data_IF_492437983458
#
_entry.id   IF_492437983458
#
_cell.length_a   1.000
_cell.length_b   1.000
_cell.length_c   1.000
_cell.angle_alpha   90.00
_cell.angle_beta   90.00
_cell.angle_gamma   90.00
#
_symmetry.space_group_name_H-M   'P 1'
#
loop_
_entity.id
_entity.type
_entity.pdbx_description
1 polymer ?
#
# COMPACT_ATOMS: atom_id res chain seq x y z
N UNK A 1 15.73 -2.06 10.03
CA UNK A 1 14.59 -2.07 9.09
C UNK A 1 13.78 -2.41 9.86
N UNK A 2 12.73 -1.64 9.91
CA UNK A 2 11.37 -0.84 10.58
C UNK A 2 10.40 -1.81 9.41
N UNK A 3 9.10 -2.53 10.69
CA UNK A 3 8.14 -3.05 9.37
C UNK A 3 6.74 -2.31 9.95
N UNK A 4 5.96 -2.13 9.32
CA UNK A 4 4.73 -1.25 9.09
C UNK A 4 3.60 -2.34 9.00
N UNK A 5 2.98 -3.31 9.70
CA UNK A 5 2.26 -4.03 9.14
C UNK A 5 1.02 -3.54 8.17
N UNK A 6 0.49 -4.58 7.33
CA UNK A 6 -0.86 -4.09 6.50
C UNK A 6 -2.09 -4.77 7.29
N UNK A 7 -3.14 -4.32 6.41
CA UNK A 7 -4.49 -4.96 6.97
C UNK A 7 -5.98 -4.02 6.72
N UNK A 8 -5.18 -2.92 5.57
CA UNK A 8 -6.50 -1.81 5.14
C UNK A 8 -6.89 -1.19 5.84
N UNK A 9 -5.65 -0.83 7.05
CA UNK A 9 -5.87 0.34 7.77
C UNK A 9 -7.30 -0.24 8.89
N UNK A 10 -7.85 -1.40 8.99
CA UNK A 10 -9.12 -1.76 9.88
C UNK A 10 -8.22 -2.96 10.53
N UNK A 11 -7.27 -4.00 10.06
CA UNK A 11 -7.15 -5.08 11.09
C UNK A 11 -5.17 -5.19 10.69
N UNK A 12 -4.14 -6.02 11.59
CA UNK A 12 -3.03 -5.87 11.63
C UNK A 12 -2.51 -6.04 13.11
N UNK A 13 -1.55 -6.73 12.76
CA UNK A 13 -0.42 -6.84 14.48
C UNK A 13 1.04 -6.82 13.67
N UNK A 14 1.79 -5.64 15.10
CA UNK A 14 3.15 -6.27 15.05
C UNK A 14 3.40 -7.68 15.00
N UNK A 15 2.60 -8.46 16.08
CA UNK A 15 3.22 -9.66 16.19
C UNK A 15 3.06 -10.68 15.73
N UNK A 16 2.64 -10.58 14.66
CA UNK A 16 2.49 -12.16 13.21
C UNK A 16 3.45 -11.80 12.80
N UNK A 17 4.65 -11.06 12.36
CA UNK A 17 5.44 -10.89 11.98
C UNK A 17 7.13 -11.19 12.75
N UNK A 18 7.16 -12.33 12.93
CA UNK A 18 8.46 -12.70 13.01
C UNK A 18 10.04 -12.44 12.46
N UNK A 19 10.30 -11.64 12.75
CA UNK A 19 11.61 -10.74 12.55
C UNK A 19 13.07 -11.91 12.55
N UNK A 20 12.98 -12.74 13.32
CA UNK A 20 14.32 -13.38 13.85
C UNK A 20 15.08 -14.25 12.57
N UNK A 21 14.56 -14.78 12.01
CA UNK A 21 14.94 -15.29 10.57
C UNK A 21 15.53 -14.14 9.47
N UNK A 22 15.57 -13.14 9.30
CA UNK A 22 15.58 -12.19 8.51
C UNK A 22 16.75 -11.22 9.34
N UNK A 23 16.66 -11.33 10.69
CA UNK A 23 17.78 -10.73 11.57
C UNK A 23 18.80 -11.34 11.56
N UNK A 24 18.69 -13.02 11.71
CA UNK A 24 19.67 -13.86 11.98
C UNK A 24 20.45 -13.72 10.94
N UNK A 25 19.47 -14.17 9.33
CA UNK A 25 20.29 -14.35 8.34
C UNK A 25 21.09 -13.31 7.92
N UNK A 26 21.03 -12.17 8.21
CA UNK A 26 21.42 -11.20 7.08
C UNK A 26 21.92 -9.91 8.28
N UNK A 27 21.85 -10.20 9.79
CA UNK A 27 22.77 -9.28 10.40
C UNK A 27 22.11 -8.06 10.37
N UNK A 28 20.97 -7.93 10.76
CA UNK A 28 20.37 -6.54 10.78
C UNK A 28 18.76 -6.55 11.56
N UNK A 29 19.00 -5.25 12.43
CA UNK A 29 17.62 -5.07 13.28
C UNK A 29 16.42 -5.13 12.77
N UNK A 30 15.72 -5.56 12.68
CA UNK A 30 14.14 -6.27 12.60
C UNK A 30 12.80 -5.04 13.61
N UNK A 31 12.43 -4.18 13.30
CA UNK A 31 11.60 -3.56 14.20
C UNK A 31 9.94 -3.62 13.96
N UNK A 32 9.02 -4.39 14.53
CA UNK A 32 7.84 -4.19 14.12
C UNK A 32 7.61 -3.36 14.36
N UNK A 33 6.48 -2.20 13.76
CA UNK A 33 5.72 -1.03 15.11
C UNK A 33 4.21 -1.65 14.51
N UNK A 34 3.44 -1.09 15.90
CA UNK A 34 1.86 -1.21 15.89
C UNK A 34 1.50 0.41 15.24
N UNK A 35 0.43 0.53 14.95
CA UNK A 35 -0.44 1.84 15.30
C UNK A 35 -1.89 2.02 15.20
N UNK A 36 -2.60 2.93 15.58
CA UNK A 36 -3.90 2.89 15.57
C UNK A 36 -4.70 2.35 14.41
N UNK A 37 -5.89 2.03 14.47
CA UNK A 37 -6.35 1.23 13.36
C UNK A 37 -8.00 1.93 13.29
N UNK A 38 -8.60 1.69 11.94
CA UNK A 38 -10.04 1.98 11.76
C UNK A 38 -10.29 3.74 12.59
N UNK A 39 -11.37 3.51 12.98
CA UNK A 39 -11.96 4.83 13.89
C UNK A 39 -10.84 5.69 14.64
N UNK A 40 -10.31 4.67 15.40
CA UNK A 40 -8.97 5.21 16.41
C UNK A 40 -8.14 5.73 15.52
N UNK A 41 -7.80 5.00 14.15
CA UNK A 41 -6.48 5.77 13.55
C UNK A 41 -7.20 7.18 12.66
N UNK A 42 -8.07 6.77 12.20
CA UNK A 42 -8.45 7.82 11.13
C UNK A 42 -9.58 8.44 11.20
N UNK A 43 -10.15 8.47 12.76
CA UNK A 43 -11.55 8.99 12.73
C UNK A 43 -11.09 10.62 12.82
N UNK A 44 -12.35 11.86 11.78
CA UNK A 44 -12.13 12.79 11.54
C UNK A 44 -13.08 13.76 11.72
N UNK A 45 -13.31 15.05 12.06
CA UNK A 45 -14.58 15.90 12.09
C UNK A 45 -14.60 16.64 10.90
N UNK A 46 -13.16 16.61 10.06
CA UNK A 46 -13.08 17.76 9.20
C UNK A 46 -13.41 19.16 9.39
N UNK A 47 -12.45 19.91 10.54
CA UNK A 47 -12.30 20.62 11.53
C UNK A 47 -10.91 20.72 12.55
N UNK A 48 -10.79 21.56 13.20
CA UNK A 48 -9.23 21.55 14.10
C UNK A 48 -9.94 20.68 15.22
N UNK A 49 -11.07 20.18 15.20
CA UNK A 49 -11.15 19.40 16.80
C UNK A 49 -10.42 17.87 16.67
N UNK A 50 -10.81 17.39 15.25
CA UNK A 50 -10.26 16.03 15.37
C UNK A 50 -10.18 16.22 13.21
N UNK A 51 -8.32 16.24 13.39
CA UNK A 51 -7.75 16.37 11.86
C UNK A 51 -7.64 14.96 11.39
N UNK A 52 -7.73 13.74 12.15
CA UNK A 52 -7.24 12.43 11.51
C UNK A 52 -5.89 12.21 11.40
N UNK A 53 -5.62 11.32 10.54
CA UNK A 53 -4.66 10.64 10.04
C UNK A 53 -3.15 10.59 11.80
N UNK A 54 -4.08 9.50 12.74
CA UNK A 54 -4.03 9.67 13.97
C UNK A 54 -2.86 8.15 14.07
N UNK A 55 -3.30 7.02 13.16
CA UNK A 55 -2.47 5.75 12.93
C UNK A 55 -1.31 6.57 11.75
N UNK A 56 -1.05 7.53 10.88
CA UNK A 56 0.50 7.93 10.53
C UNK A 56 1.38 8.74 11.84
N UNK A 57 0.21 9.51 12.24
CA UNK A 57 1.16 10.41 13.30
C UNK A 57 1.41 9.55 14.76
N UNK A 58 1.48 7.88 15.15
CA UNK A 58 1.42 6.87 15.53
C UNK A 58 2.90 6.42 14.83
N UNK A 59 2.97 6.56 13.67
CA UNK A 59 4.06 5.88 13.17
C UNK A 59 5.21 6.59 13.02
N UNK A 60 5.21 8.08 12.79
CA UNK A 60 5.83 9.45 13.06
C UNK A 60 6.49 9.17 14.22
N UNK A 61 5.37 8.74 15.50
CA UNK A 61 5.79 8.26 16.95
C UNK A 61 7.12 7.67 17.32
N UNK A 62 6.65 6.16 16.28
CA UNK A 62 7.52 5.46 16.18
C UNK A 62 8.58 4.84 15.83
N UNK A 63 8.99 6.25 14.91
CA UNK A 63 9.82 5.93 14.26
C UNK A 63 11.27 7.16 14.80
N UNK A 64 10.64 8.26 15.50
CA UNK A 64 10.94 9.18 16.12
C UNK A 64 11.58 8.39 17.85
N UNK A 65 10.85 7.29 17.93
CA UNK A 65 11.74 6.32 19.26
C UNK A 65 12.56 5.54 18.28
N UNK A 66 12.90 5.11 16.93
CA UNK A 66 13.82 4.15 16.93
C UNK A 66 15.10 5.13 16.60
N UNK A 67 14.80 6.48 16.20
CA UNK A 67 15.80 7.26 16.01
C UNK A 67 16.68 7.93 17.22
N UNK A 68 15.77 8.05 18.29
CA UNK A 68 16.33 8.08 19.49
C UNK A 68 16.89 7.15 20.25
N UNK A 69 16.21 5.95 20.02
CA UNK A 69 16.38 4.76 21.05
C UNK A 69 17.52 3.14 19.98
N UNK A 70 17.55 3.31 19.25
CA UNK A 70 17.66 2.30 18.22
C UNK A 70 19.86 1.75 18.74
N UNK A 71 19.93 2.84 18.83
CA UNK A 71 21.34 3.06 19.41
C UNK A 71 21.73 2.02 20.35
N UNK A 72 21.00 2.03 21.42
CA UNK A 72 20.91 1.19 22.80
C UNK A 72 21.07 -0.21 22.79
N UNK A 73 20.79 -0.72 21.53
CA UNK A 73 20.34 -2.05 21.07
C UNK A 73 21.72 -2.54 19.89
N UNK A 74 22.28 -1.62 19.66
CA UNK A 74 23.36 -1.69 18.57
C UNK A 74 22.98 -1.56 17.01
N UNK A 75 21.63 -0.90 17.06
CA UNK A 75 21.67 -0.20 15.37
C UNK A 75 21.98 1.15 15.40
N UNK A 76 21.83 1.27 13.77
CA UNK A 76 22.21 2.77 13.07
C UNK A 76 20.94 3.68 12.72
N UNK A 77 21.12 4.68 13.75
CA UNK A 77 19.80 5.31 13.21
C UNK A 77 19.79 5.96 12.18
N UNK A 78 21.09 6.54 11.57
CA UNK A 78 21.73 7.08 10.34
C UNK A 78 21.42 6.17 8.83
N UNK A 79 21.28 4.87 9.35
CA UNK A 79 20.68 3.39 8.35
C UNK A 79 19.58 3.02 8.67
N UNK A 80 18.95 3.68 8.73
CA UNK A 80 17.10 3.13 8.85
C UNK A 80 16.18 2.59 7.74
N UNK A 81 15.63 2.21 7.43
CA UNK A 81 15.10 1.88 5.96
C UNK A 81 13.67 1.26 6.94
N UNK A 82 12.83 1.70 6.31
CA UNK A 82 11.29 1.14 5.91
C UNK A 82 10.81 0.23 5.60
N UNK A 83 10.39 -0.85 5.66
CA UNK A 83 9.89 -1.95 4.72
C UNK A 83 8.73 -2.80 4.71
N UNK A 84 7.32 -2.31 4.17
CA UNK A 84 5.89 -2.64 4.41
C UNK A 84 5.20 -3.13 2.99
N UNK A 85 3.98 -3.91 3.65
CA UNK A 85 3.23 -4.37 2.76
C UNK A 85 1.73 -3.75 2.48
N UNK A 86 1.12 -3.66 1.33
CA UNK A 86 -0.46 -3.32 1.58
C UNK A 86 -0.55 -1.72 2.11
N UNK A 87 -1.68 -1.94 2.77
CA UNK A 87 -1.83 -0.57 3.97
C UNK A 87 -0.59 -0.13 4.70
N UNK A 88 0.45 -0.91 5.13
CA UNK A 88 1.86 -0.55 5.54
C UNK A 88 2.84 -0.18 4.09
N UNK A 89 2.60 -0.35 3.38
CA UNK A 89 3.03 0.33 2.13
C UNK A 89 2.69 1.62 1.33
N UNK A 90 1.11 1.85 1.74
CA UNK A 90 0.25 3.10 1.52
C UNK A 90 1.17 4.16 2.69
N UNK A 91 1.12 3.48 4.29
CA UNK A 91 1.32 4.51 4.91
C UNK A 91 3.01 4.80 4.91
N UNK A 92 4.10 4.04 4.12
CA UNK A 92 5.20 4.31 3.70
C UNK A 92 5.55 5.86 2.78
N UNK A 93 4.76 5.50 1.83
CA UNK A 93 4.54 6.00 0.30
C UNK A 93 3.70 7.00 1.13
N UNK A 94 3.04 7.58 2.16
CA UNK A 94 2.03 8.51 2.93
C UNK A 94 3.47 9.35 3.95
N UNK A 95 4.25 8.63 4.63
CA UNK A 95 5.41 9.37 4.85
C UNK A 95 6.46 9.77 4.08
N UNK A 96 6.92 9.46 3.29
CA UNK A 96 7.52 10.12 2.44
C UNK A 96 7.31 11.33 1.69
N UNK A 97 6.15 11.23 1.73
CA UNK A 97 4.91 12.55 1.53
C UNK A 97 5.21 13.44 2.54
N UNK A 98 5.44 13.22 3.67
CA UNK A 98 4.94 13.90 4.44
C UNK A 98 6.25 14.81 5.13
N UNK A 99 6.53 16.00 5.76
CA UNK A 99 7.39 16.76 6.03
C UNK A 99 7.25 16.07 7.35
N UNK A 100 6.70 15.70 8.18
CA UNK A 100 6.98 15.21 9.53
C UNK A 100 7.38 13.85 9.63
N UNK A 101 7.66 13.31 8.64
CA UNK A 101 8.93 11.84 8.46
C UNK A 101 10.09 12.22 8.16
N UNK A 102 10.40 13.58 7.97
CA UNK A 102 11.56 13.95 7.12
C UNK A 102 12.85 13.77 7.88
N UNK A 103 13.92 13.00 7.57
CA UNK A 103 15.12 12.63 8.18
C UNK A 103 14.80 11.52 9.15
N UNK A 104 13.90 10.89 9.27
CA UNK A 104 13.16 9.45 10.39
C UNK A 104 13.75 8.46 9.44
N UNK A 105 13.74 8.55 8.41
CA UNK A 105 14.20 7.04 7.14
C UNK A 105 15.41 7.28 6.19
N UNK A 106 16.28 6.58 5.97
CA UNK A 106 17.08 6.85 4.40
C UNK A 106 16.75 5.76 3.34
N UNK A 107 15.62 5.25 2.94
CA UNK A 107 15.51 3.86 2.48
C UNK A 107 14.25 3.64 2.47
N UNK A 108 13.53 3.20 1.34
CA UNK A 108 11.94 2.33 1.60
C UNK A 108 11.99 0.96 0.67
N UNK A 109 11.40 0.16 1.07
CA UNK A 109 11.01 -0.95 0.21
C UNK A 109 9.22 -1.11 0.61
N UNK A 110 8.69 -0.41 -0.87
CA UNK A 110 7.28 -0.58 -0.57
C UNK A 110 6.68 -1.68 -1.64
N UNK A 111 5.86 -2.73 -0.63
CA UNK A 111 5.45 -4.03 -1.54
C UNK A 111 3.63 -3.62 -1.36
N UNK A 112 3.51 -3.89 -3.00
CA UNK A 112 2.18 -3.92 -3.36
C UNK A 112 1.01 -2.68 -2.72
N UNK A 113 1.59 -1.55 -2.32
CA UNK A 113 0.86 -0.45 -1.84
C UNK A 113 1.54 0.88 -2.30
N UNK A 114 0.74 1.96 -2.35
CA UNK A 114 1.07 3.56 -2.08
C UNK A 114 -0.15 4.42 -2.11
N UNK A 115 -0.12 5.65 -1.75
CA UNK A 115 -0.59 6.82 -1.56
C UNK A 115 -1.55 7.33 -1.96
N UNK A 116 -1.41 7.02 -3.41
CA UNK A 116 -2.15 7.68 -4.50
C UNK A 116 -3.17 7.11 -4.98
N UNK A 117 -3.55 5.19 -4.48
CA UNK A 117 -4.89 4.84 -4.94
C UNK A 117 -5.84 5.65 -5.01
N UNK A 118 -6.67 5.64 -5.70
CA UNK A 118 -8.05 6.30 -5.79
C UNK A 118 -9.23 6.04 -4.51
N UNK A 119 -8.96 4.57 -4.49
CA UNK A 119 -10.04 4.40 -3.09
C UNK A 119 -9.58 5.04 -1.75
N UNK A 120 -8.36 5.54 -1.57
CA UNK A 120 -8.12 6.46 -0.33
C UNK A 120 -8.39 7.54 -0.36
N UNK A 121 -9.17 8.15 -1.71
CA UNK A 121 -9.43 9.45 -1.56
C UNK A 121 -11.06 9.50 -1.07
N UNK A 122 -11.22 9.69 -0.04
CA UNK A 122 -12.56 9.86 0.81
C UNK A 122 -13.34 10.88 -0.05
N UNK A 123 -14.38 11.58 -0.42
CA UNK A 123 -15.12 12.33 -1.27
C UNK A 123 -15.76 13.09 0.10
N UNK A 124 -15.86 14.77 0.23
CA UNK A 124 -16.25 15.26 1.49
C UNK A 124 -17.87 14.33 2.13
N UNK A 125 -18.43 14.21 0.89
CA UNK A 125 -20.11 13.50 1.03
C UNK A 125 -19.93 12.51 2.18
N UNK A 126 -18.92 11.37 1.51
CA UNK A 126 -18.90 10.68 2.33
C UNK A 126 -18.61 10.56 3.72
N UNK A 127 -17.40 11.26 4.08
CA UNK A 127 -17.18 11.77 5.57
C UNK A 127 -18.42 12.66 6.49
N UNK A 128 -19.69 13.08 5.85
CA UNK A 128 -20.75 13.25 6.53
C UNK A 128 -21.31 12.25 6.59
N UNK A 129 -21.52 11.53 5.86
CA UNK A 129 -22.78 10.30 5.93
C UNK A 129 -22.27 9.28 7.33
N UNK A 130 -20.66 8.86 6.93
CA UNK A 130 -20.28 8.22 8.10
C UNK A 130 -19.92 9.04 9.45
N UNK A 131 -19.61 10.19 9.40
CA UNK A 131 -20.02 11.38 10.67
C UNK A 131 -21.31 11.08 11.19
N UNK A 132 -22.55 11.30 10.70
CA UNK A 132 -23.87 11.00 11.24
C UNK A 132 -24.14 9.64 11.42
N UNK A 133 -23.80 8.22 10.76
CA UNK A 133 -23.69 6.80 10.94
C UNK A 133 -23.06 7.35 12.28
N UNK A 134 -21.66 7.64 12.81
CA UNK A 134 -21.12 7.58 14.05
C UNK A 134 -21.81 7.76 15.12
N UNK A 135 -22.53 9.24 14.74
CA UNK A 135 -23.35 9.84 15.85
C UNK A 135 -24.69 8.60 16.10
N UNK A 136 -25.58 8.21 15.09
CA UNK A 136 -26.56 7.50 15.15
C UNK A 136 -26.76 6.28 16.26
N UNK A 137 -25.05 5.92 15.52
CA UNK A 137 -24.77 4.85 16.29
C UNK A 137 -24.18 4.49 18.08
N UNK A 138 -23.81 5.68 18.11
CA UNK A 138 -23.31 6.04 19.53
C UNK A 138 -23.96 7.02 19.94
N UNK A 139 -25.66 7.26 19.78
CA UNK A 139 -26.29 8.59 20.55
C UNK A 139 -26.13 9.49 20.51
N UNK A 140 -24.95 9.78 19.65
CA UNK A 140 -24.05 11.41 19.98
C UNK A 140 -24.70 12.24 19.44
N UNK A 141 -24.31 13.58 19.15
CA UNK A 141 -24.62 14.62 18.82
C UNK A 141 -23.79 15.20 17.71
N UNK A 142 -24.07 14.90 16.48
CA UNK A 142 -23.52 15.26 15.05
C UNK A 142 -22.86 16.56 14.71
N UNK A 143 -23.83 18.00 15.88
CA UNK A 143 -23.86 19.11 14.99
C UNK A 143 -22.81 19.92 15.85
N UNK A 144 -21.79 19.71 16.86
CA UNK A 144 -20.70 20.26 17.61
C UNK A 144 -19.76 18.89 17.84
N UNK A 145 -18.49 19.20 16.94
CA UNK A 145 -17.30 18.31 16.74
C UNK A 145 -16.94 17.98 18.25
N UNK A 146 -17.00 19.13 19.37
CA UNK A 146 -16.62 19.38 20.58
C UNK A 146 -17.42 17.87 21.49
N UNK A 147 -18.63 18.57 21.41
CA UNK A 147 -19.40 17.52 22.38
C UNK A 147 -19.52 15.69 21.30
N UNK A 148 -19.78 16.00 20.08
CA UNK A 148 -19.27 14.31 19.78
C UNK A 148 -18.18 13.41 20.17
N UNK A 149 -16.96 14.26 19.82
CA UNK A 149 -15.77 13.72 20.48
C UNK A 149 -15.54 13.54 21.91
N UNK A 150 -15.99 14.42 22.83
CA UNK A 150 -16.78 14.07 24.39
C UNK A 150 -17.36 12.86 24.42
N UNK A 151 -18.91 13.02 23.61
CA UNK A 151 -19.43 11.55 23.46
C UNK A 151 -18.87 10.18 23.07
N UNK A 152 -18.00 10.17 22.26
CA UNK A 152 -17.31 9.22 21.48
C UNK A 152 -16.36 8.52 22.32
N UNK A 153 -15.60 9.26 23.18
CA UNK A 153 -14.57 9.30 24.57
C UNK A 153 -14.80 8.36 25.60
N UNK A 154 -16.04 8.58 25.71
CA UNK A 154 -17.43 7.93 26.83
C UNK A 154 -17.51 6.70 26.16
N UNK A 155 -17.36 6.29 24.96
CA UNK A 155 -18.13 4.75 25.01
C UNK A 155 -16.81 3.65 24.99
N UNK A 156 -17.46 2.40 25.29
CA UNK A 156 -16.77 1.26 25.21
C UNK A 156 -15.96 1.41 23.89
N UNK A 157 -14.58 0.72 23.95
CA UNK A 157 -13.61 0.54 23.00
C UNK A 157 -14.18 -0.64 21.91
N UNK A 158 -14.59 -1.81 22.06
CA UNK A 158 -15.99 -2.47 21.59
C UNK A 158 -17.08 -2.18 20.95
N UNK A 159 -17.59 -0.76 21.50
CA UNK A 159 -18.87 -0.30 20.69
C UNK A 159 -18.10 0.41 19.70
N UNK A 160 -16.90 1.24 19.86
CA UNK A 160 -16.91 1.65 18.53
C UNK A 160 -15.82 1.13 17.47
N UNK A 161 -15.37 -0.21 17.77
CA UNK A 161 -15.03 -1.35 17.02
C UNK A 161 -16.37 -1.64 16.03
N UNK A 162 -16.99 -1.61 16.29
CA UNK A 162 -18.51 -2.18 15.36
C UNK A 162 -18.69 -1.40 14.44
N UNK A 163 -18.09 -0.27 14.67
CA UNK A 163 -18.45 1.16 13.78
C UNK A 163 -17.23 0.73 12.33
N UNK A 164 -16.61 0.62 12.45
CA UNK A 164 -15.59 0.65 11.61
C UNK A 164 -15.90 -0.41 10.03
N UNK A 165 -16.89 -1.17 10.35
CA UNK A 165 -17.50 -2.42 9.54
C UNK A 165 -18.34 -1.77 8.67
N UNK A 166 -18.92 -0.66 8.89
CA UNK A 166 -20.13 0.25 8.54
C UNK A 166 -19.90 2.05 8.43
N UNK A 167 -18.67 2.12 8.47
CA UNK A 167 -18.06 3.23 7.53
C UNK A 167 -17.09 3.05 6.56
N UNK A 168 -17.24 3.97 5.63
CA UNK A 168 -16.26 3.90 4.75
C UNK A 168 -15.16 5.06 4.18
N UNK A 169 -14.90 6.32 5.29
CA UNK A 169 -14.19 6.84 5.06
C UNK A 169 -12.94 7.01 5.99
N UNK A 170 -12.67 6.27 6.91
CA UNK A 170 -11.38 5.79 7.97
C UNK A 170 -10.13 5.56 7.24
N UNK A 171 -10.44 6.81 6.40
CA UNK A 171 -8.42 6.98 5.69
C UNK A 171 -7.89 7.95 5.56
N UNK A 172 -6.96 8.31 5.04
CA UNK A 172 -6.19 9.80 5.11
C UNK A 172 -6.98 10.75 4.16
N UNK A 173 -6.10 11.54 4.88
CA UNK A 173 -7.13 12.85 4.88
C UNK A 173 -6.10 14.27 4.78
N UNK A 174 -6.23 15.12 4.16
CA UNK A 174 -5.33 16.46 4.00
C UNK A 174 -5.58 17.43 5.33
N UNK A 175 -4.95 16.92 6.03
CA UNK A 175 -5.22 17.86 7.50
C UNK A 175 -4.27 18.92 8.10
N UNK A 176 -3.13 19.28 6.43
CA UNK A 176 -2.18 20.67 6.71
C UNK A 176 -0.78 20.71 7.39
N UNK A 177 -0.93 19.37 8.09
CA UNK A 177 0.03 19.15 8.82
C UNK A 177 1.09 17.74 8.48
N UNK A 178 0.44 16.27 8.54
CA UNK A 178 1.15 14.96 8.17
C UNK A 178 0.71 15.06 6.21
N UNK A 179 -0.31 15.52 6.26
CA UNK A 179 -0.21 15.78 4.08
C UNK A 179 -0.83 17.44 4.30
N UNK A 180 0.46 18.40 4.29
CA UNK A 180 0.25 19.47 3.53
C UNK A 180 -0.99 20.19 1.90
N UNK A 181 -0.72 18.73 1.13
CA UNK A 181 -1.37 18.78 -0.08
C UNK A 181 -1.48 17.08 -0.06
N UNK A 182 -2.78 17.42 -0.95
CA UNK A 182 -3.00 16.34 -1.92
C UNK A 182 -1.92 15.05 -2.36
N UNK A 183 -1.28 13.59 -1.79
CA UNK A 183 -0.25 13.42 -2.21
C UNK A 183 0.21 13.54 -3.79
N UNK A 184 -0.92 13.52 -4.67
CA UNK A 184 -0.79 13.17 -5.88
C UNK A 184 -0.08 14.75 -6.24
N UNK A 185 -0.26 15.62 -5.61
CA UNK A 185 0.02 17.01 -5.63
C UNK A 185 1.24 17.25 -5.42
N UNK A 186 1.74 16.67 -4.30
CA UNK A 186 2.79 16.64 -3.51
C UNK A 186 3.99 15.89 -4.08
N UNK A 187 3.49 14.65 -5.07
CA UNK A 187 4.65 14.29 -6.16
C UNK A 187 4.61 15.31 -7.61
N UNK A 188 3.78 15.23 -7.87
CA UNK A 188 3.49 15.78 -8.95
C UNK A 188 4.86 17.69 -9.36
N UNK A 189 4.71 18.06 -8.00
CA UNK A 189 5.73 19.46 -7.78
C UNK A 189 6.90 18.81 -6.77
N UNK A 190 6.50 17.67 -6.81
CA UNK A 190 8.00 17.28 -6.07
C UNK A 190 8.41 17.77 -4.80
N UNK A 191 7.12 18.14 -4.20
CA UNK A 191 7.25 18.85 -2.75
C UNK A 191 7.88 17.60 -1.47
N UNK A 192 8.37 17.24 -1.58
CA UNK A 192 8.90 16.15 -1.33
C UNK A 192 10.27 15.37 -0.76
N UNK A 193 10.74 14.82 0.18
CA UNK A 193 12.83 14.57 -0.23
C UNK A 193 12.28 12.95 -0.33
N UNK A 194 13.34 12.54 -1.59
CA UNK A 194 13.38 11.53 -2.07
C UNK A 194 14.41 10.42 -1.23
N UNK A 195 14.00 9.57 -1.19
CA UNK A 195 14.72 8.22 -0.52
C UNK A 195 15.06 7.47 -1.94
N UNK A 196 16.28 6.40 -1.19
CA UNK A 196 16.53 5.01 -2.86
C UNK A 196 15.25 4.49 -1.92
N UNK A 197 14.48 3.63 -3.12
CA UNK A 197 13.33 3.05 -3.12
C UNK A 197 13.59 1.23 -3.60
N UNK A 198 12.64 0.45 -2.88
CA UNK A 198 12.31 -0.46 -3.86
C UNK A 198 10.71 -0.83 -3.84
N UNK A 199 10.05 -1.39 -4.68
CA UNK A 199 8.90 -0.91 -5.60
C UNK A 199 8.19 -1.91 -6.34
N UNK A 200 7.28 -3.20 -5.11
CA UNK A 200 6.65 -3.88 -6.28
C UNK A 200 5.82 -4.49 -6.31
N UNK A 201 4.99 -5.63 -7.06
CA UNK A 201 3.65 -5.98 -6.88
C UNK A 201 4.05 -7.65 -7.27
N UNK A 202 2.83 -8.28 -6.59
CA UNK A 202 2.85 -9.61 -7.23
C UNK A 202 1.72 -9.86 -8.61
N UNK A 203 1.93 -10.83 -8.94
CA UNK A 203 1.34 -11.01 -10.43
C UNK A 203 -0.03 -10.77 -10.52
N UNK A 204 -0.51 -11.99 -9.62
CA UNK A 204 -2.22 -11.30 -9.31
C UNK A 204 -2.66 -11.27 -7.96
N UNK A 205 -2.08 -9.68 -7.88
CA UNK A 205 -2.64 -9.14 -6.60
C UNK A 205 -4.23 -9.12 -6.48
N UNK A 206 -4.95 -9.05 -7.17
CA UNK A 206 -6.46 -9.87 -7.05
C UNK A 206 -7.09 -10.83 -7.22
N UNK A 207 -6.19 -11.70 -7.10
CA UNK A 207 -6.36 -13.54 -7.51
C UNK A 207 -7.04 -13.99 -6.88
N UNK A 208 -6.98 -14.06 -5.35
CA UNK A 208 -7.72 -14.45 -3.98
C UNK A 208 -7.97 -13.94 -3.07
N UNK A 209 -6.91 -13.26 -2.32
CA UNK A 209 -7.37 -12.67 -1.15
C UNK A 209 -8.23 -11.69 -1.03
N UNK A 210 -7.50 -10.49 -1.88
CA UNK A 210 -8.43 -9.53 -1.88
C UNK A 210 -10.16 -9.35 -2.29
N UNK A 211 -10.07 -10.02 -3.48
CA UNK A 211 -11.55 -10.90 -3.63
C UNK A 211 -12.43 -10.89 -2.54
N UNK A 212 -11.97 -12.13 -1.91
CA UNK A 212 -12.55 -12.59 -0.33
C UNK A 212 -12.92 -11.35 0.24
N UNK A 213 -12.55 -10.49 0.28
CA UNK A 213 -12.56 -9.58 1.33
C UNK A 213 -13.62 -8.82 1.44
N UNK A 214 -13.82 -7.70 2.42
CA UNK A 214 -15.45 -7.17 2.75
C UNK A 214 -15.48 -6.19 1.51
N UNK A 215 -14.72 -5.46 0.20
CA UNK A 215 -14.77 -4.44 -0.39
C UNK A 215 -15.88 -5.25 -1.49
N UNK A 216 -17.02 -4.34 -1.61
CA UNK A 216 -18.02 -4.53 -2.10
C UNK A 216 -17.91 -5.08 -3.92
N UNK A 217 -18.59 -6.20 -4.11
CA UNK A 217 -17.88 -6.38 -5.93
C UNK A 217 -18.82 -5.29 -6.70
N UNK A 218 -19.00 -4.50 -6.29
CA UNK A 218 -19.87 -2.86 -7.50
C UNK A 218 -18.86 -2.32 -7.49
N UNK A 219 -17.83 -1.93 -6.36
CA UNK A 219 -16.29 -0.91 -6.27
C UNK A 219 -15.01 -1.86 -6.68
N UNK A 220 -15.32 -3.20 -6.90
CA UNK A 220 -14.59 -3.58 -7.82
C UNK A 220 -14.68 -4.18 -9.17
N UNK A 221 -14.94 -3.61 -9.99
CA UNK A 221 -15.07 -3.83 -11.77
C UNK A 221 -14.07 -2.61 -12.09
N UNK A 222 -13.64 -1.76 -11.61
CA UNK A 222 -12.23 -0.82 -12.15
C UNK A 222 -11.25 -1.40 -11.21
N UNK A 223 -11.50 -2.00 -10.53
CA UNK A 223 -9.80 -2.39 -9.13
C UNK A 223 -9.63 -3.58 -9.65
N UNK A 224 -10.26 -4.87 -10.42
CA UNK A 224 -10.17 -6.04 -10.56
C UNK A 224 -8.42 -6.23 -11.59
N UNK A 225 -8.41 -5.49 -13.03
CA UNK A 225 -7.87 -5.29 -13.94
C UNK A 225 -6.29 -5.00 -13.17
N UNK A 226 -6.14 -4.92 -11.79
CA UNK A 226 -5.19 -4.64 -11.91
C UNK A 226 -4.46 -3.12 -12.27
N UNK A 227 -5.26 -2.54 -13.09
CA UNK A 227 -5.07 -1.64 -14.05
C UNK A 227 -4.70 -0.14 -13.02
N UNK A 228 -4.80 0.51 -11.89
CA UNK A 228 -5.55 1.09 -11.17
C UNK A 228 -4.38 1.33 -9.82
N UNK A 229 -3.49 -0.34 -9.57
CA UNK A 229 -2.34 -0.58 -8.95
C UNK A 229 -1.52 -0.34 -9.77
N UNK A 230 -1.26 -0.55 -10.93
CA UNK A 230 -0.01 -0.56 -12.14
C UNK A 230 0.34 0.58 -12.61
N UNK A 231 -1.35 1.44 -12.39
CA UNK A 231 -0.85 3.00 -12.65
C UNK A 231 -0.49 3.95 -11.79
N UNK A 232 -0.82 3.61 -10.58
CA UNK A 232 -0.21 4.40 -9.60
C UNK A 232 1.22 3.73 -9.00
N UNK A 233 1.47 2.99 -9.18
CA UNK A 233 2.77 2.30 -8.97
C UNK A 233 3.47 3.33 -10.32
N UNK A 234 2.89 3.01 -11.31
CA UNK A 234 4.16 3.73 -12.29
C UNK A 234 3.89 5.16 -12.39
N UNK A 235 3.17 5.96 -11.64
CA UNK A 235 3.17 7.29 -11.47
C UNK A 235 3.86 7.83 -10.87
N UNK A 236 4.09 6.82 -9.43
CA UNK A 236 4.93 6.99 -8.68
C UNK A 236 6.62 6.83 -9.23
N UNK A 237 6.48 5.90 -9.76
CA UNK A 237 8.05 5.53 -10.55
C UNK A 237 8.53 6.80 -11.25
N UNK A 238 7.23 7.29 -12.34
CA UNK A 238 7.66 8.38 -13.11
C UNK A 238 8.07 9.38 -12.52
N UNK A 239 7.62 9.71 -11.07
CA UNK A 239 8.07 10.93 -10.39
C UNK A 239 8.82 10.78 -9.71
N UNK A 240 9.07 9.32 -8.67
CA UNK A 240 10.33 9.43 -7.77
C UNK A 240 11.64 9.03 -8.77
N UNK A 241 11.84 8.61 -9.99
CA UNK A 241 13.06 8.49 -10.83
C UNK A 241 13.16 9.88 -10.83
N UNK A 242 12.65 11.05 -11.51
CA UNK A 242 12.73 11.87 -11.38
C UNK A 242 13.00 12.93 -10.20
N UNK A 243 12.89 12.61 -9.36
CA UNK A 243 13.52 13.31 -7.87
C UNK A 243 14.61 13.06 -7.71
N UNK A 244 15.36 11.92 -8.26
CA UNK A 244 16.97 11.62 -8.06
C UNK A 244 17.54 10.91 -6.94
N UNK A 245 16.67 9.90 -6.20
CA UNK A 245 17.22 9.18 -5.73
C UNK A 245 16.59 7.41 -6.62
N UNK A 246 17.64 6.29 -6.61
CA UNK A 246 18.09 5.33 -6.92
C UNK A 246 16.49 4.54 -6.71
N UNK A 247 15.72 3.53 -7.97
CA UNK A 247 14.60 3.42 -7.53
C UNK A 247 15.12 2.00 -8.09
N UNK A 248 14.24 0.60 -7.72
CA UNK A 248 14.55 -0.83 -8.15
C UNK A 248 12.84 -1.20 -8.38
N UNK A 249 12.53 -1.65 -8.84
CA UNK A 249 11.47 -2.31 -9.12
C UNK A 249 12.06 -4.49 -9.38
N UNK A 250 10.27 -4.55 -8.57
CA UNK A 250 10.06 -6.26 -8.57
C UNK A 250 8.87 -6.30 -9.15
N UNK A 251 8.74 -7.81 -9.54
CA UNK A 251 7.23 -8.15 -9.83
C UNK A 251 7.58 -9.40 -9.38
N UNK A 252 7.01 -10.34 -8.23
CA UNK A 252 6.84 -11.21 -7.52
C UNK A 252 5.93 -12.60 -8.00
N UNK A 253 6.13 -13.55 -8.60
CA UNK A 253 5.57 -14.46 -9.21
C UNK A 253 5.41 -16.06 -9.12
N UNK A 254 6.12 -16.22 -8.07
CA UNK A 254 6.22 -17.91 -7.84
C UNK A 254 4.89 -17.41 -6.22
N UNK A 255 4.38 -19.19 -6.29
CA UNK A 255 3.07 -19.57 -5.79
C UNK A 255 3.51 -20.29 -4.48
N UNK A 256 3.15 -19.84 -3.33
CA UNK A 256 4.27 -20.52 -1.80
C UNK A 256 3.22 -21.73 -1.82
N UNK A 257 4.30 -23.15 -1.94
CA UNK A 257 3.44 -24.32 -1.64
C UNK A 257 2.33 -24.72 -0.45
N UNK A 258 2.75 -23.84 0.68
CA UNK A 258 2.05 -23.96 1.71
C UNK A 258 0.00 -23.05 1.54
N UNK A 259 0.36 -22.70 0.43
CA UNK A 259 -0.94 -22.26 -0.62
C UNK A 259 -1.72 -23.11 -1.66
N UNK A 260 -0.66 -23.75 -1.55
CA UNK A 260 -1.53 -25.29 -2.97
C UNK A 260 -2.50 -25.19 -2.91
N UNK A 261 -3.25 -25.66 -2.12
CA UNK A 261 -4.51 -26.28 -1.31
C UNK A 261 -5.52 -25.27 -0.91
N UNK A 262 -5.27 -24.07 -0.36
CA UNK A 262 -5.89 -22.71 0.36
C UNK A 262 -6.35 -22.03 -1.44
N UNK A 263 -5.58 -21.68 -2.28
CA UNK A 263 -6.25 -21.22 -3.29
C UNK A 263 -6.50 -21.58 -4.30
N UNK A 264 -7.20 -21.04 -5.79
CA UNK A 264 -7.73 -21.86 -6.75
C UNK A 264 -6.58 -21.95 -7.57
N UNK A 265 -6.02 -23.23 -8.42
CA UNK A 265 -4.84 -23.59 -9.25
C UNK A 265 -4.63 -22.86 -10.27
N UNK A 266 -4.97 -21.48 -10.44
CA UNK A 266 -4.99 -21.19 -11.85
C UNK A 266 -4.23 -19.27 -10.80
N UNK A 267 -4.84 -18.95 -9.31
CA UNK A 267 -3.78 -18.28 -8.97
C UNK A 267 -1.94 -18.15 -8.48
N UNK A 268 -1.40 -17.95 -8.83
CA UNK A 268 -0.42 -17.71 -8.52
C UNK A 268 -0.06 -16.50 -7.89
N UNK A 269 1.14 -15.76 -7.40
CA UNK A 269 1.65 -14.84 -6.25
C UNK A 269 0.45 -14.26 -6.47
N UNK A 270 -0.46 -14.44 -4.84
CA UNK A 270 -1.44 -12.79 -5.28
C UNK A 270 -1.07 -12.55 -3.72
N UNK A 271 -2.23 -11.34 -3.62
CA UNK A 271 -1.85 -10.29 -2.60
C UNK A 271 -1.25 -10.88 -1.14
N UNK A 272 0.04 -10.64 -0.45
CA UNK A 272 0.97 -11.13 0.51
C UNK A 272 1.43 -12.21 0.36
N UNK A 273 1.66 -12.69 -1.00
CA UNK A 273 2.56 -14.04 -0.84
C UNK A 273 4.09 -13.73 -1.10
N UNK A 274 4.47 -12.81 -0.92
CA UNK A 274 5.94 -12.54 -0.82
C UNK A 274 6.64 -12.00 0.64
N UNK A 275 5.74 -11.71 1.59
CA UNK A 275 5.76 -11.69 3.13
C UNK A 275 6.77 -12.97 3.61
N UNK A 276 6.03 -14.19 2.99
CA UNK A 276 6.78 -15.15 3.47
C UNK A 276 7.97 -15.42 3.37
N UNK A 277 8.37 -15.10 2.25
CA UNK A 277 10.03 -14.90 1.61
C UNK A 277 10.54 -13.94 2.39
N UNK A 278 10.30 -12.53 2.79
CA UNK A 278 10.96 -11.65 3.33
C UNK A 278 11.13 -12.11 4.79
N UNK A 279 10.46 -12.29 5.07
CA UNK A 279 10.81 -12.67 6.89
C UNK A 279 11.43 -13.74 6.96
N UNK A 280 11.80 -14.81 6.31
CA UNK A 280 12.21 -15.85 6.08
C UNK A 280 11.21 -16.84 6.62
N UNK A 281 9.97 -17.28 6.06
CA UNK A 281 8.69 -17.62 7.18
C UNK A 281 9.27 -19.32 6.88
N UNK A 282 10.28 -19.78 5.75
CA UNK A 282 10.18 -21.01 6.08
C UNK A 282 11.55 -21.64 6.66
N UNK A 283 11.99 -20.57 7.47
CA UNK A 283 13.52 -20.79 8.44
C UNK A 283 12.68 -20.49 9.90
N UNK A 284 11.41 -20.21 9.96
CA UNK A 284 10.81 -19.93 11.48
C UNK A 284 10.43 -21.71 11.89
N UNK A 285 10.43 -21.38 13.48
CA UNK A 285 10.29 -22.81 13.87
C UNK A 285 9.26 -22.41 15.62
N UNK A 286 8.25 -23.16 15.58
CA UNK A 286 7.37 -22.87 16.89
C UNK A 286 6.18 -21.93 16.68
N UNK A 287 5.40 -21.20 17.44
CA UNK A 287 3.78 -21.09 17.28
C UNK A 287 3.21 -20.12 16.05
N UNK A 288 4.48 -19.71 15.82
CA UNK A 288 3.76 -18.46 14.50
C UNK A 288 4.66 -19.14 13.66
N UNK A 289 3.89 -19.92 12.33
CA UNK A 289 4.28 -20.59 11.60
C UNK A 289 3.70 -20.17 10.23
N UNK A 290 4.62 -19.52 9.64
CA UNK A 290 4.31 -18.64 8.37
C UNK A 290 3.99 -19.43 6.84
N UNK A 291 5.00 -20.82 7.07
CA UNK A 291 5.34 -20.71 6.07
C UNK A 291 6.06 -22.33 6.28
N UNK A 292 5.06 -23.30 6.69
CA UNK A 292 5.02 -25.04 6.57
C UNK A 292 5.36 -25.17 5.33
N UNK A 293 6.51 -26.53 5.51
CA UNK A 293 6.50 -27.34 3.76
C UNK A 293 7.14 -26.67 3.00
N UNK A 294 7.60 -25.85 3.22
CA UNK A 294 8.92 -24.97 1.96
C UNK A 294 9.84 -26.14 1.14
N UNK A 295 9.36 -26.20 0.26
CA UNK A 295 10.59 -26.48 -0.78
C UNK A 295 12.24 -26.03 -0.68
N UNK A 296 13.15 -26.80 -1.05
CA UNK A 296 14.60 -26.10 -1.19
C UNK A 296 15.15 -24.92 -1.87
N UNK A 297 14.04 -25.37 -3.54
CA UNK A 297 13.99 -23.77 -4.14
C UNK A 297 13.24 -22.93 -3.52
N UNK A 298 12.25 -22.87 -2.54
CA UNK A 298 11.44 -21.97 -2.08
C UNK A 298 12.41 -21.44 -0.72
N UNK A 299 13.01 -22.10 -0.10
CA UNK A 299 13.80 -21.88 0.62
C UNK A 299 15.33 -21.00 0.42
N UNK A 300 15.41 -21.22 -1.04
CA UNK A 300 16.99 -20.71 -1.97
C UNK A 300 16.34 -19.39 -2.44
N UNK A 301 14.70 -19.39 -2.54
CA UNK A 301 14.04 -17.81 -2.96
C UNK A 301 14.12 -16.99 -2.07
N UNK A 302 13.76 -17.88 -0.69
CA UNK A 302 13.64 -16.60 0.84
C UNK A 302 15.00 -16.30 1.33
N UNK A 303 15.84 -16.87 0.99
CA UNK A 303 17.40 -16.48 1.37
C UNK A 303 17.78 -15.10 -0.01
N UNK A 304 17.60 -15.50 -1.03
CA UNK A 304 18.13 -14.52 -2.37
C UNK A 304 17.16 -13.31 -1.92
N UNK A 305 15.78 -13.10 -1.47
CA UNK A 305 14.84 -11.60 -1.60
C UNK A 305 15.50 -11.41 -0.11
N UNK A 306 15.76 -11.83 0.90
CA UNK A 306 16.11 -11.48 2.14
C UNK A 306 17.44 -10.62 2.39
N UNK A 307 18.59 -11.21 1.21
CA UNK A 307 19.60 -10.58 0.88
C UNK A 307 19.96 -9.57 0.05
N UNK A 308 18.57 -9.43 -0.71
CA UNK A 308 18.85 -8.26 -1.69
C UNK A 308 17.95 -7.01 -0.54
N UNK A 309 16.60 -7.60 -0.04
CA UNK A 309 16.41 -6.61 1.20
C UNK A 309 17.52 -5.99 1.94
N UNK A 310 18.33 -6.76 2.58
CA UNK A 310 19.43 -6.89 3.81
C UNK A 310 20.06 -5.45 3.17
N UNK A 311 20.82 -6.06 1.63
CA UNK A 311 21.81 -5.19 0.75
C UNK A 311 21.58 -3.73 0.49
N UNK A 312 20.00 -3.99 0.39
CA UNK A 312 19.50 -2.39 0.04
C UNK A 312 19.30 -1.67 1.46
N UNK A 313 18.68 -2.50 2.27
CA UNK A 313 19.20 -1.73 3.79
C UNK A 313 20.25 -1.11 4.32
N UNK A 314 21.21 -1.59 3.87
CA UNK A 314 22.76 -1.05 4.44
C UNK A 314 23.15 0.03 3.18
N UNK A 315 23.11 -0.24 2.14
CA UNK A 315 23.62 0.36 1.17
C UNK A 315 22.72 1.35 0.08
N UNK A 316 21.48 0.71 -0.03
CA UNK A 316 20.36 1.52 -1.02
C UNK A 316 20.82 0.62 -2.34
N UNK A 317 21.37 -0.05 -2.32
CA UNK A 317 21.42 -0.86 -3.47
C UNK A 317 20.81 -2.69 -3.59
N UNK A 318 20.30 -2.90 -3.97
CA UNK A 318 19.70 -4.61 -3.96
C UNK A 318 21.31 -5.41 -3.79
N UNK A 319 21.99 -5.42 -4.79
CA UNK A 319 22.46 -6.26 -4.96
C UNK A 319 23.69 -6.56 -4.27
N UNK A 320 24.70 -7.83 -3.95
CA UNK A 320 25.90 -8.06 -3.56
C UNK A 320 26.00 -10.04 -4.45
N UNK A 321 27.14 -10.81 -3.79
CA UNK A 321 27.96 -11.56 -4.26
C UNK A 321 26.86 -13.05 -4.15
N UNK A 322 27.17 -13.79 -5.45
CA UNK A 322 25.69 -15.00 -4.92
C UNK A 322 24.56 -14.50 -5.76
N UNK A 323 24.00 -13.17 -5.63
CA UNK A 323 22.92 -12.69 -6.40
C UNK A 323 22.68 -12.55 -7.82
N UNK A 324 21.59 -12.65 -8.37
CA UNK A 324 21.55 -12.08 -9.82
C UNK A 324 21.67 -10.52 -9.73
N UNK A 325 21.76 -9.76 -10.81
CA UNK A 325 21.91 -8.37 -11.38
C UNK A 325 20.80 -8.20 -10.81
N UNK A 326 20.10 -6.99 -10.52
CA UNK A 326 19.15 -6.40 -9.96
C UNK A 326 19.31 -4.65 -10.67
N UNK A 327 19.20 -4.07 -11.51
CA UNK A 327 19.71 -3.03 -12.29
C UNK A 327 18.80 -2.31 -11.45
N UNK A 328 19.37 -0.91 -11.47
CA UNK A 328 18.50 0.48 -11.02
C UNK A 328 17.33 0.48 -11.61
N UNK A 329 16.35 0.89 -11.93
CA UNK A 329 14.95 1.12 -12.71
C UNK A 329 15.38 2.64 -13.31
N UNK A 330 15.61 2.68 -14.56
CA UNK A 330 16.02 3.45 -15.55
C UNK A 330 15.23 3.65 -16.67
N UNK A 331 15.77 4.29 -17.88
CA UNK A 331 14.85 4.65 -19.42
C UNK A 331 14.54 2.68 -20.26
N UNK A 332 14.84 2.11 -19.52
CA UNK A 332 14.91 1.10 -19.86
C UNK A 332 14.03 0.00 -19.42
N UNK A 333 13.35 0.34 -18.03
CA UNK A 333 12.51 0.17 -17.46
C UNK A 333 12.59 -1.31 -16.92
N UNK A 334 13.95 -1.90 -16.45
CA UNK A 334 14.38 -2.88 -16.38
C UNK A 334 13.76 -3.53 -14.79
N UNK A 335 13.32 -4.30 -14.56
CA UNK A 335 12.42 -4.93 -12.92
C UNK A 335 12.54 -6.52 -13.30
N UNK A 336 12.83 -6.87 -11.48
CA UNK A 336 13.45 -8.61 -11.35
C UNK A 336 11.90 -9.13 -11.22
N UNK A 337 12.03 -10.43 -11.74
CA UNK A 337 11.18 -11.02 -12.00
C UNK A 337 11.42 -11.79 -10.64
N UNK A 338 11.24 -11.83 -9.23
CA UNK A 338 11.12 -13.30 -8.59
C UNK A 338 10.85 -14.21 -8.43
N UNK A 339 11.21 -15.30 -8.66
CA UNK A 339 10.48 -16.90 -8.93
C UNK A 339 11.47 -17.82 -8.73
N UNK A 340 11.19 -18.92 -8.77
CA UNK A 340 12.22 -20.04 -8.45
C UNK A 340 13.67 -20.16 -8.97
N UNK A 341 13.01 -19.48 -10.63
CA UNK A 341 13.62 -19.08 -11.81
C UNK A 341 14.04 -17.74 -11.94
N UNK A 342 14.85 -16.37 -10.82
CA UNK A 342 14.95 -15.56 -11.27
C UNK A 342 14.90 -14.72 -12.71
N UNK A 343 14.73 -13.94 -13.13
CA UNK A 343 14.97 -13.42 -14.38
C UNK A 343 15.03 -11.89 -14.65
N UNK A 344 15.39 -11.23 -15.40
CA UNK A 344 14.99 -10.04 -15.89
C UNK A 344 13.79 -10.07 -16.79
N UNK A 345 12.82 -8.84 -16.41
CA UNK A 345 11.45 -7.98 -17.42
C UNK A 345 11.61 -6.82 -17.51
N UNK A 346 10.82 -6.31 -18.33
CA UNK A 346 11.05 -4.36 -19.22
C UNK A 346 10.19 -4.68 -19.59
N UNK A 347 9.72 -2.91 -18.99
CA UNK A 347 8.30 -2.54 -19.54
C UNK A 347 7.27 -2.81 -18.86
N UNK A 348 6.79 -3.32 -17.29
CA UNK A 348 6.40 -3.80 -16.96
C UNK A 348 4.77 -2.83 -16.89
N UNK A 349 3.87 -3.90 -18.14
CA UNK A 349 2.37 -3.79 -18.09
C UNK A 349 2.52 -2.54 -19.12
N UNK A 350 2.86 -2.54 -20.15
CA UNK A 350 3.33 -1.22 -21.30
C UNK A 350 1.26 -1.11 -21.77
N UNK A 351 1.12 -2.08 -22.58
CA UNK A 351 0.09 -2.01 -23.60
C UNK A 351 -1.10 -1.93 -22.44
N UNK A 352 -1.19 -2.32 -21.53
CA UNK A 352 -2.62 -1.93 -20.40
C UNK A 352 -2.24 -0.64 -20.30
N UNK A 353 -0.78 0.26 -20.17
CA UNK A 353 -0.51 1.74 -19.38
C UNK A 353 -1.32 2.49 -20.69
N UNK A 354 -0.65 2.30 -21.65
CA UNK A 354 -1.03 3.07 -23.09
C UNK A 354 -2.39 2.87 -23.23
N UNK A 355 -3.36 2.25 -22.93
CA UNK A 355 -4.80 2.06 -23.01
C UNK A 355 -5.26 3.02 -21.62
N UNK A 356 -4.36 3.38 -20.78
CA UNK A 356 -5.55 3.90 -19.66
C UNK A 356 -4.88 5.54 -19.84
N UNK A 357 -3.24 5.51 -19.68
CA UNK A 357 -3.02 7.01 -19.29
C UNK A 357 -3.24 7.81 -21.22
N UNK A 358 -3.23 7.20 -22.19
CA UNK A 358 -3.37 7.87 -23.24
C UNK A 358 -4.83 7.58 -23.89
N UNK A 359 -5.28 6.19 -24.01
CA UNK A 359 -6.59 6.06 -24.39
C UNK A 359 -7.94 6.32 -23.98
N UNK A 360 -7.79 6.19 -22.52
CA UNK A 360 -8.87 6.49 -21.85
C UNK A 360 -8.92 8.10 -21.18
N UNK A 361 -7.95 8.65 -21.07
CA UNK A 361 -7.46 9.95 -20.52
C UNK A 361 -8.04 10.72 -21.71
N UNK A 362 -8.10 10.20 -23.07
CA UNK A 362 -8.25 10.99 -24.20
C UNK A 362 -9.49 10.83 -24.53
N UNK A 363 -10.36 9.47 -24.12
CA UNK A 363 -11.50 9.42 -24.58
C UNK A 363 -12.64 10.00 -22.99
N UNK A 364 -12.38 10.12 -22.24
CA UNK A 364 -12.49 11.19 -21.29
C UNK A 364 -12.64 12.42 -20.69
N UNK A 365 -11.48 13.07 -21.60
CA UNK A 365 -11.07 14.39 -22.03
C UNK A 365 -12.12 14.62 -23.51
N UNK A 366 -12.07 14.36 -24.56
CA UNK A 366 -12.73 14.31 -25.53
C UNK A 366 -14.64 14.17 -25.42
N UNK A 367 -14.94 13.01 -24.51
CA UNK A 367 -16.40 12.91 -24.18
C UNK A 367 -16.95 14.42 -23.01
N UNK A 368 -15.93 14.86 -22.19
CA UNK A 368 -16.12 16.06 -21.78
C UNK A 368 -16.19 17.05 -22.72
N UNK A 369 -15.61 17.55 -23.73
CA UNK A 369 -15.52 18.58 -24.40
C UNK A 369 -17.22 18.14 -25.51
N UNK A 370 -17.48 17.24 -25.68
CA UNK A 370 -18.81 16.28 -26.46
C UNK A 370 -20.08 16.74 -25.51
N UNK A 371 -19.80 16.80 -23.98
CA UNK A 371 -21.16 17.24 -23.24
C UNK A 371 -20.73 18.45 -23.10
N UNK A 372 -19.99 19.33 -23.53
CA UNK A 372 -20.25 20.43 -23.19
C UNK A 372 -21.03 21.10 -24.35
N UNK A 373 -21.12 20.63 -25.42
CA UNK A 373 -21.56 21.08 -26.93
C UNK A 373 -22.72 20.16 -27.45
N UNK A 374 -23.45 19.35 -26.75
CA UNK A 374 -24.46 18.53 -26.61
C UNK A 374 -25.29 18.48 -25.76
N UNK A 375 -26.82 18.92 -25.99
CA UNK A 375 -28.01 19.11 -25.11
C UNK A 375 -28.13 17.41 -24.71
N UNK A 376 -28.77 17.21 -23.67
CA UNK A 376 -29.24 15.53 -22.98
C UNK A 376 -30.15 15.15 -24.06
N UNK A 377 -30.94 15.38 -24.61
CA UNK A 377 -31.67 15.12 -25.92
C UNK A 377 -30.81 14.13 -26.77
N UNK A 378 -29.94 14.46 -26.99
CA UNK A 378 -28.97 13.79 -28.46
C UNK A 378 -28.53 12.40 -27.89
N UNK A 379 -27.79 12.47 -26.63
CA UNK A 379 -27.13 10.99 -26.29
C UNK A 379 -27.79 9.86 -26.40
N UNK A 380 -29.46 10.01 -26.58
CA UNK A 380 -30.58 8.83 -25.81
C UNK A 380 -30.92 8.23 -27.23
N UNK A 381 -30.46 8.94 -28.31
CA UNK A 381 -31.01 8.40 -30.15
C UNK A 381 -29.46 7.90 -30.83
N UNK A 382 -28.44 7.60 -29.76
CA UNK A 382 -27.34 6.85 -30.72
C UNK A 382 -27.49 5.89 -30.23
N UNK A 383 -27.90 5.51 -28.90
CA UNK A 383 -27.60 3.94 -28.09
C UNK A 383 -28.78 3.00 -28.43
N UNK A 384 -29.88 3.51 -29.22
CA UNK A 384 -30.52 2.62 -29.63
C UNK A 384 -30.43 1.33 -30.52
N UNK A 385 -29.33 1.33 -31.37
CA UNK A 385 -29.01 0.68 -32.33
C UNK A 385 -28.70 -0.96 -32.06
N UNK A 386 -28.27 -0.88 -30.41
CA UNK A 386 -27.50 -1.89 -30.07
C UNK A 386 -28.21 -3.19 -28.90
N UNK A 387 -29.20 -2.62 -28.61
CA UNK A 387 -30.25 -3.34 -27.36
C UNK A 387 -30.80 -4.60 -28.21
N UNK A 388 -31.58 -4.23 -29.42
CA UNK A 388 -31.87 -5.14 -30.23
C UNK A 388 -31.85 -6.19 -31.66
N UNK A 389 -30.77 -6.56 -31.51
CA UNK A 389 -30.38 -8.10 -32.33
C UNK A 389 -29.85 -9.14 -31.63
N UNK A 390 -30.66 -9.94 -30.84
CA UNK A 390 -30.68 -11.45 -31.01
C UNK A 390 -31.77 -11.80 -30.61
N UNK A 391 -32.79 -12.29 -31.66
CA UNK A 391 -33.37 -13.99 -31.40
C UNK A 391 -33.71 -14.32 -32.73
N UNK A 392 -34.42 -15.53 -33.20
CA UNK A 392 -34.01 -16.77 -31.57
C UNK A 392 -33.42 -17.81 -32.09
#
# INVERSE_FOLDING_TARGET
MVWLPGGAFETGSASIFDGSALASYEDVFVVAIQYRLGIFGFFNTGDKHALGNWAFMDQVAALTWVQENIEFFGGDPHCVTIFSESAGAISLSSLILSPMAKGLFHRDVMESGVAIIPYLKAPGYERNDDLQMVADICACNVSDSVALLQCLRAKSSKGLLSINQKTKSFTRVVDGFFFPHDPLDLLAQKLFKPVPSIIGVNNHECGFLLPMGRIPAKEFPQILGGSNKSLALQLIHSILINAGAPVYFYKFQHRPQCLKDKKPPFVKADHTDEILFVFGGAFLKGDIVMFEGATEEEKRLSRNTMRYWANFARTGNPNGEGLPLWPAYGQTEDYLQLDLNMSMGQRLKELELELWMDTLLLMMSSSRTLLASLSYLTFLSLLLPFIFSFTP
#
